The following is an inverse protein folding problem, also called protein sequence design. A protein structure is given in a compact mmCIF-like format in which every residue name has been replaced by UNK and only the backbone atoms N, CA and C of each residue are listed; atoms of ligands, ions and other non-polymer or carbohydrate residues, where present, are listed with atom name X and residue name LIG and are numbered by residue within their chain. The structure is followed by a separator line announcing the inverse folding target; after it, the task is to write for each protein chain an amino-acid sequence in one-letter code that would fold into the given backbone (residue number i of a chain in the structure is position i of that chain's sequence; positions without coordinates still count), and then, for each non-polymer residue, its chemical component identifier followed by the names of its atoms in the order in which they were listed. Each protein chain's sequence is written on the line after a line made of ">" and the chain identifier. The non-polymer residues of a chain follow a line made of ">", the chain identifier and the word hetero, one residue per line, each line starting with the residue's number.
data_IF_168275955631
#
_entry.id   IF_168275955631
#
_cell.length_a   1.000
_cell.length_b   1.000
_cell.length_c   1.000
_cell.angle_alpha   90.00
_cell.angle_beta   90.00
_cell.angle_gamma   90.00
#
_symmetry.space_group_name_H-M   'P 1'
#
loop_
_entity.id
_entity.type
_entity.pdbx_description
1 polymer ?
#
# COMPACT_ATOMS: atom_id res chain seq x y z
N UNK A 1 -1.10 -41.37 -36.73
CA UNK A 1 -0.08 -40.84 -35.60
C UNK A 1 -0.28 -39.42 -36.02
N UNK A 2 0.35 -38.51 -36.37
CA UNK A 2 0.49 -36.74 -36.13
C UNK A 2 -0.84 -36.55 -35.59
N UNK A 3 -1.97 -36.82 -36.15
CA UNK A 3 -3.00 -35.96 -35.58
C UNK A 3 -3.48 -36.42 -34.11
N UNK A 4 -3.20 -37.11 -33.55
CA UNK A 4 -3.04 -37.51 -31.88
C UNK A 4 -1.90 -36.33 -31.00
N UNK A 5 -0.67 -36.41 -31.70
CA UNK A 5 0.56 -35.74 -31.29
C UNK A 5 -0.29 -34.25 -30.78
N UNK A 6 -0.84 -33.72 -32.16
CA UNK A 6 -1.89 -32.54 -32.10
C UNK A 6 -2.44 -32.18 -31.14
N UNK A 7 -3.25 -33.00 -30.98
CA UNK A 7 -4.63 -33.15 -29.78
C UNK A 7 -3.71 -33.08 -28.70
N UNK A 8 -2.54 -33.46 -28.12
CA UNK A 8 -2.17 -33.11 -27.00
C UNK A 8 -0.99 -32.32 -26.78
N UNK A 9 -0.64 -31.81 -27.50
CA UNK A 9 0.32 -30.73 -27.49
C UNK A 9 -1.35 -29.71 -27.14
N UNK A 10 -2.35 -29.81 -27.82
CA UNK A 10 -2.94 -28.55 -27.61
C UNK A 10 -3.91 -28.73 -26.16
N UNK A 11 -3.96 -29.55 -25.59
CA UNK A 11 -4.37 -29.79 -24.52
C UNK A 11 -3.33 -29.67 -23.22
N UNK A 12 -1.75 -29.73 -23.35
CA UNK A 12 -1.19 -29.12 -22.87
C UNK A 12 -0.97 -27.53 -22.56
N UNK A 13 -1.29 -26.98 -23.88
CA UNK A 13 -1.32 -25.51 -24.21
C UNK A 13 -2.33 -24.71 -23.01
N UNK A 14 -3.35 -25.30 -23.00
CA UNK A 14 -4.64 -25.31 -22.13
C UNK A 14 -4.67 -25.17 -20.65
N UNK A 15 -3.85 -26.07 -20.11
CA UNK A 15 -3.51 -26.59 -18.92
C UNK A 15 -2.40 -25.65 -18.20
N UNK A 16 -1.60 -24.66 -18.48
CA UNK A 16 -0.80 -24.02 -18.53
C UNK A 16 -1.68 -22.53 -17.59
N UNK A 17 -2.45 -22.44 -18.03
CA UNK A 17 -3.33 -21.08 -17.65
C UNK A 17 -3.99 -20.67 -16.41
N UNK A 18 -4.15 -21.96 -15.81
CA UNK A 18 -4.74 -21.72 -14.49
C UNK A 18 -3.29 -21.53 -13.55
N UNK A 19 -3.27 -20.19 -13.67
CA UNK A 19 -2.76 -19.36 -12.42
C UNK A 19 -3.50 -19.58 -11.34
N UNK A 20 -3.13 -19.88 -10.52
CA UNK A 20 -3.31 -19.95 -8.89
C UNK A 20 -3.23 -18.32 -8.36
N UNK A 21 -4.03 -17.44 -9.11
CA UNK A 21 -4.19 -16.39 -8.47
C UNK A 21 -4.58 -16.70 -6.41
N UNK A 22 -3.53 -17.00 -6.31
CA UNK A 22 -3.18 -17.18 -4.45
C UNK A 22 -3.82 -15.23 -4.15
N UNK A 23 -4.83 -15.09 -3.30
CA UNK A 23 -5.08 -14.49 -2.71
C UNK A 23 -4.55 -14.14 -1.84
N UNK A 24 -3.20 -13.15 -1.95
CA UNK A 24 -2.52 -12.59 -0.60
C UNK A 24 -3.68 -12.12 0.35
N UNK A 25 -3.14 -13.03 1.44
CA UNK A 25 -3.95 -12.61 2.74
C UNK A 25 -3.35 -11.35 3.25
N UNK A 26 -4.52 -10.70 3.62
CA UNK A 26 -4.18 -9.82 4.20
C UNK A 26 -4.28 -9.82 6.19
N UNK A 27 -2.89 -9.74 6.46
CA UNK A 27 -2.17 -10.57 7.91
C UNK A 27 -2.67 -8.98 8.77
N UNK A 28 -2.97 -9.33 10.03
CA UNK A 28 -2.91 -8.23 10.77
C UNK A 28 -1.47 -7.79 10.55
N UNK A 29 -1.07 -6.24 10.82
CA UNK A 29 0.10 -5.84 10.98
C UNK A 29 0.54 -6.00 12.20
N UNK A 30 2.28 -6.05 12.28
CA UNK A 30 2.85 -6.24 13.73
C UNK A 30 2.42 -5.28 14.38
N UNK A 31 2.51 -5.03 15.90
CA UNK A 31 2.52 -3.84 16.93
C UNK A 31 2.93 -3.19 16.52
N UNK A 32 4.20 -3.22 15.71
CA UNK A 32 5.62 -2.23 15.35
C UNK A 32 4.93 -1.51 13.97
N UNK A 33 3.72 -2.08 13.24
CA UNK A 33 3.76 -1.58 11.99
C UNK A 33 3.30 -0.14 12.34
N UNK A 34 2.23 0.67 13.01
CA UNK A 34 2.20 1.97 13.14
C UNK A 34 3.50 2.99 13.43
N UNK A 35 4.19 1.96 14.05
CA UNK A 35 4.90 3.04 14.84
C UNK A 35 6.31 3.26 13.63
N UNK A 36 6.31 2.11 13.03
CA UNK A 36 7.48 1.94 11.85
C UNK A 36 7.11 2.83 10.54
N UNK A 37 5.76 2.70 9.89
CA UNK A 37 4.67 3.94 9.23
C UNK A 37 5.05 5.29 9.67
N UNK A 38 4.58 5.39 10.76
CA UNK A 38 4.64 6.99 11.07
C UNK A 38 5.88 7.37 10.97
N UNK A 39 7.12 6.74 11.29
CA UNK A 39 8.47 6.83 11.09
C UNK A 39 9.02 7.21 9.92
N UNK A 40 8.36 6.54 9.34
CA UNK A 40 8.36 6.60 7.59
C UNK A 40 7.80 7.88 7.13
N UNK A 41 6.60 8.37 7.84
CA UNK A 41 5.62 9.30 6.88
C UNK A 41 6.00 10.78 7.82
N UNK A 42 7.00 10.48 8.80
CA UNK A 42 7.12 12.23 9.56
C UNK A 42 7.83 13.05 8.79
N UNK A 43 7.54 13.89 8.70
CA UNK A 43 7.97 14.86 7.34
C UNK A 43 9.33 15.02 8.11
N UNK A 44 10.59 15.14 7.18
CA UNK A 44 12.50 15.26 7.36
C UNK A 44 12.31 16.85 6.79
N UNK A 45 13.19 17.01 6.87
CA UNK A 45 13.94 18.45 6.49
C UNK A 45 14.40 18.12 5.07
N UNK A 46 13.97 16.86 4.37
CA UNK A 46 14.31 16.63 2.88
C UNK A 46 12.74 17.39 1.93
N UNK A 47 11.75 17.61 2.69
CA UNK A 47 10.84 18.47 2.34
C UNK A 47 10.74 19.59 2.99
N UNK A 48 10.59 21.10 2.19
CA UNK A 48 10.78 22.51 3.28
C UNK A 48 8.47 22.64 3.80
N UNK A 49 8.57 22.43 4.63
CA UNK A 49 6.91 22.40 5.40
C UNK A 49 7.21 23.27 6.73
N UNK A 50 6.11 24.12 6.98
CA UNK A 50 6.16 24.61 7.76
C UNK A 50 5.71 24.33 9.27
N UNK A 51 5.87 24.55 10.12
CA UNK A 51 5.51 23.63 11.61
C UNK A 51 4.29 23.10 11.32
N UNK A 52 3.17 24.57 11.24
CA UNK A 52 1.73 24.36 11.42
C UNK A 52 1.24 23.01 10.71
N UNK A 53 1.76 22.71 9.13
CA UNK A 53 1.12 22.15 8.26
C UNK A 53 2.09 20.84 8.79
N UNK A 54 3.15 20.59 9.43
CA UNK A 54 3.97 19.68 9.86
C UNK A 54 3.28 18.82 11.02
N UNK A 55 2.20 19.28 12.08
CA UNK A 55 1.33 18.79 13.02
C UNK A 55 0.27 18.45 12.01
N UNK A 56 -0.48 18.98 10.87
CA UNK A 56 -1.57 18.40 10.14
C UNK A 56 -1.55 17.31 10.02
N UNK A 57 -0.28 17.40 9.34
CA UNK A 57 0.12 16.01 8.61
C UNK A 57 0.10 14.85 9.72
N UNK A 58 0.97 15.52 10.71
CA UNK A 58 1.09 13.88 11.78
C UNK A 58 -0.52 13.47 11.96
N UNK A 59 -0.89 14.57 12.45
CA UNK A 59 -2.72 13.80 12.82
C UNK A 59 -3.17 13.33 11.85
N UNK A 60 -3.09 13.88 10.47
CA UNK A 60 -3.85 12.84 9.22
C UNK A 60 -3.01 11.85 9.05
N UNK A 61 -1.84 11.70 9.18
CA UNK A 61 -0.97 9.81 9.16
C UNK A 61 -1.34 9.27 10.05
N UNK A 62 -1.54 9.85 11.50
CA UNK A 62 -1.79 9.04 12.36
C UNK A 62 -3.38 8.07 12.16
N UNK A 63 -4.48 8.76 11.50
CA UNK A 63 -5.63 8.76 11.03
C UNK A 63 -5.59 7.93 10.22
N UNK A 64 -4.70 8.51 9.29
CA UNK A 64 -4.67 6.91 8.14
C UNK A 64 -4.00 5.62 8.41
N UNK A 65 -3.00 5.79 9.65
CA UNK A 65 -2.67 4.26 9.84
C UNK A 65 -3.93 3.30 10.61
N UNK A 66 -4.46 4.09 11.28
CA UNK A 66 -5.61 3.31 12.45
C UNK A 66 -6.53 2.93 11.33
N UNK A 67 -7.19 3.47 9.90
CA UNK A 67 -7.97 3.01 9.43
C UNK A 67 -7.29 1.94 8.72
N UNK A 68 -6.22 2.19 8.47
CA UNK A 68 -5.18 0.99 7.48
C UNK A 68 -5.51 -0.18 8.49
N UNK A 69 -5.24 -0.26 9.72
CA UNK A 69 -4.89 -1.50 11.03
C UNK A 69 -6.78 -1.65 10.94
N UNK A 70 -7.39 -0.86 11.07
CA UNK A 70 -9.05 -0.85 11.14
C UNK A 70 -9.57 -2.21 10.64
N UNK A 71 -9.02 -1.51 8.89
CA UNK A 71 -9.73 -2.34 7.57
C UNK A 71 -8.70 -3.91 7.76
N UNK A 72 -7.49 -3.78 7.83
CA UNK A 72 -6.63 -4.89 7.52
C UNK A 72 -7.40 -6.33 9.13
N UNK A 73 -7.72 -5.58 10.05
CA UNK A 73 -8.23 -6.43 11.78
C UNK A 73 -9.70 -6.63 10.91
N UNK A 74 -10.56 -6.17 10.02
CA UNK A 74 -11.95 -6.19 9.99
C UNK A 74 -12.03 -7.45 9.46
N UNK A 75 -13.70 -7.92 9.41
CA UNK A 75 -14.80 -9.56 9.27
C UNK A 75 -14.44 -9.50 7.58
N UNK A 76 -14.01 -8.22 6.63
CA UNK A 76 -14.14 -8.26 4.89
C UNK A 76 -13.25 -9.41 4.72
N UNK A 77 -13.31 -9.84 3.23
CA UNK A 77 -12.62 -10.24 2.31
C UNK A 77 -11.34 -9.80 2.11
N UNK A 78 -9.97 -10.75 1.89
CA UNK A 78 -8.78 -10.20 1.69
C UNK A 78 -8.44 -9.09 0.55
N UNK A 79 -9.77 -9.48 -0.79
CA UNK A 79 -9.91 -8.27 -1.67
C UNK A 79 -10.29 -7.36 -1.11
N UNK A 80 -11.56 -7.29 -0.77
CA UNK A 80 -12.37 -6.04 -0.06
C UNK A 80 -11.39 -4.93 0.60
N UNK A 81 -10.42 -5.41 1.62
CA UNK A 81 -9.63 -5.10 2.45
C UNK A 81 -8.64 -4.13 1.13
N UNK A 82 -7.85 -4.99 0.33
CA UNK A 82 -7.19 -4.24 -0.30
C UNK A 82 -7.35 -3.16 -1.20
N UNK A 83 -8.82 -3.31 -2.19
CA UNK A 83 -9.45 -2.20 -2.28
C UNK A 83 -9.60 -0.96 -1.45
N UNK A 84 -9.88 -1.30 -0.14
CA UNK A 84 -10.35 -0.03 0.86
C UNK A 84 -9.15 0.41 1.42
N UNK A 85 -7.94 -0.45 1.87
CA UNK A 85 -6.71 0.48 1.82
C UNK A 85 -6.24 1.21 0.68
N UNK A 86 -6.39 0.87 -0.52
CA UNK A 86 -5.71 1.74 -1.79
C UNK A 86 -6.59 2.87 -1.93
N UNK A 87 -7.90 2.61 -1.63
CA UNK A 87 -8.88 3.94 -1.83
C UNK A 87 -8.56 4.72 -0.82
N UNK A 88 -8.32 4.32 0.22
CA UNK A 88 -7.70 5.12 1.72
C UNK A 88 -5.96 6.02 1.35
N UNK A 89 -5.28 5.25 0.74
CA UNK A 89 -3.93 5.41 0.16
C UNK A 89 -4.20 6.65 -0.47
N UNK A 90 -4.99 6.52 -1.70
CA UNK A 90 -5.45 7.51 -2.85
C UNK A 90 -6.48 8.94 -2.21
N UNK A 91 -7.12 8.36 -0.88
CA UNK A 91 -7.60 9.74 -0.26
C UNK A 91 -6.29 10.26 0.35
N UNK A 92 -5.46 9.74 1.36
CA UNK A 92 -4.36 10.08 1.87
C UNK A 92 -3.21 11.05 1.09
N UNK A 93 -3.44 10.67 -0.14
CA UNK A 93 -2.44 11.25 -1.22
C UNK A 93 -3.20 12.66 -1.32
N UNK A 94 -4.48 13.01 -1.47
CA UNK A 94 -5.14 13.85 -1.91
C UNK A 94 -5.41 15.01 -1.04
N UNK A 95 -5.52 14.48 0.23
CA UNK A 95 -4.88 15.23 1.89
C UNK A 95 -3.79 15.89 1.63
N UNK A 96 -2.51 15.27 0.95
CA UNK A 96 -1.52 15.88 1.24
C UNK A 96 -1.58 16.75 0.52
N UNK A 97 -2.16 17.18 -1.38
CA UNK A 97 -2.12 18.13 -1.75
C UNK A 97 -3.06 18.98 -1.64
N UNK A 98 -4.07 18.88 -0.31
CA UNK A 98 -4.68 19.64 0.51
C UNK A 98 -3.71 20.60 1.42
N UNK A 99 -2.86 19.83 2.36
CA UNK A 99 -2.30 20.83 3.59
C UNK A 99 -1.25 21.50 2.71
N UNK A 100 -0.16 20.98 2.22
CA UNK A 100 1.03 21.04 1.44
C UNK A 100 0.94 21.88 0.00
N UNK A 101 -0.17 21.62 -0.80
CA UNK A 101 0.31 22.43 -2.29
C UNK A 101 0.53 21.20 -2.96
N UNK A 102 0.78 20.95 -4.34
CA UNK A 102 0.89 19.95 -5.67
C UNK A 102 2.13 19.67 -5.29
N UNK A 103 3.25 20.73 -5.67
CA UNK A 103 4.51 20.45 -5.23
C UNK A 103 5.04 20.30 -4.50
N UNK A 104 4.72 20.54 -3.04
CA UNK A 104 5.07 19.61 -1.71
C UNK A 104 4.99 18.58 -1.27
N UNK A 105 3.60 18.33 -1.68
CA UNK A 105 2.70 17.05 -1.46
C UNK A 105 3.41 16.09 -2.15
N UNK A 106 3.81 16.44 -3.48
CA UNK A 106 4.59 15.20 -5.04
C UNK A 106 6.05 14.91 -4.30
N UNK A 107 7.01 15.88 -3.76
CA UNK A 107 7.76 15.65 -2.90
C UNK A 107 7.87 15.00 -1.57
N UNK A 108 6.44 15.46 -0.93
CA UNK A 108 6.75 14.25 0.25
C UNK A 108 6.25 12.95 -0.12
N UNK A 109 5.30 12.86 -1.05
CA UNK A 109 4.97 11.23 -1.59
C UNK A 109 6.29 10.50 -2.30
N UNK A 110 7.15 11.37 -2.35
CA UNK A 110 8.45 10.93 -3.03
C UNK A 110 9.73 10.08 -1.78
N UNK A 111 9.51 11.37 -1.03
CA UNK A 111 10.38 11.01 0.50
C UNK A 111 9.46 9.40 1.26
N UNK A 112 8.19 9.97 1.12
CA UNK A 112 7.65 8.60 1.92
C UNK A 112 7.90 7.74 1.05
N UNK A 113 7.81 7.10 -0.51
CA UNK A 113 7.99 6.12 -0.71
C UNK A 113 9.59 5.63 -0.53
N UNK A 114 10.16 6.68 -0.57
CA UNK A 114 11.81 6.21 -0.03
C UNK A 114 12.35 5.49 0.87
N UNK A 115 11.22 6.44 1.91
CA UNK A 115 11.76 5.94 3.77
C UNK A 115 10.47 4.44 3.91
N UNK A 116 9.70 3.88 3.49
CA UNK A 116 8.85 2.92 3.54
C UNK A 116 9.71 1.86 2.59
N UNK A 117 10.41 2.05 1.23
CA UNK A 117 10.80 0.75 1.04
C UNK A 117 11.60 -0.46 1.58
N UNK A 118 12.21 -0.04 2.70
CA UNK A 118 12.88 -1.12 3.42
C UNK A 118 11.92 -1.86 4.08
N UNK A 119 10.80 -1.18 4.55
CA UNK A 119 9.83 -2.15 5.22
C UNK A 119 8.69 -2.99 4.54
N UNK A 120 8.76 -2.49 2.99
CA UNK A 120 7.72 -3.34 2.31
C UNK A 120 8.15 -4.74 1.85
N UNK A 121 9.22 -5.36 2.46
CA UNK A 121 10.17 -6.47 3.22
C UNK A 121 9.36 -7.17 4.01
N UNK A 122 9.58 -6.22 5.13
CA UNK A 122 8.93 -6.87 6.29
C UNK A 122 7.30 -6.43 6.72
N UNK A 123 6.53 -5.81 5.83
CA UNK A 123 5.23 -5.51 6.08
C UNK A 123 4.89 -5.57 4.52
N UNK A 124 4.25 -6.50 4.32
CA UNK A 124 3.12 -6.83 3.10
C UNK A 124 2.04 -6.04 3.10
N UNK A 125 1.25 -5.38 4.30
CA UNK A 125 0.53 -4.22 4.23
C UNK A 125 1.26 -2.81 3.25
N UNK A 126 2.61 -2.51 3.70
CA UNK A 126 3.35 -1.65 2.83
C UNK A 126 3.12 -1.38 1.65
N UNK A 127 3.23 -2.79 1.25
CA UNK A 127 3.20 -2.68 -0.50
C UNK A 127 1.68 -1.82 -0.77
N UNK A 128 0.78 -1.86 -0.40
CA UNK A 128 -0.31 -1.20 -0.48
C UNK A 128 -0.44 0.28 -0.15
N UNK A 129 0.17 0.33 0.69
CA UNK A 129 0.14 2.42 0.83
C UNK A 129 0.99 3.11 0.14
N UNK A 130 0.77 4.16 -0.45
CA UNK A 130 0.89 5.08 -1.41
C UNK A 130 2.22 4.70 -2.49
#
# INVERSE_FOLDING_TARGET
>A
MKRIYAFLIAAFLMAGFATQASAQKISLPSPDFKKDMLGAFSPGNDVDIDNSKKDELKASNEKFFDEVIKIAGGSGSDEEKKKSILNLGKKQSSTFSKILGEDKAKQYRKSIKKKIRPFKTKYKLATLIL
#
